data_IF_603516112025
#
_entry.id   IF_603516112025
#
_cell.length_a   1.000
_cell.length_b   1.000
_cell.length_c   1.000
_cell.angle_alpha   90.00
_cell.angle_beta   90.00
_cell.angle_gamma   90.00
#
_symmetry.space_group_name_H-M   'P 1'
#
loop_
_entity.id
_entity.type
_entity.pdbx_description
1 polymer ?
#
# COMPACT_ATOMS: atom_id res chain seq x y z
N UNK A 1 27.33 14.52 -24.63
CA UNK A 1 26.34 15.16 -24.80
C UNK A 1 25.09 14.14 -23.71
N UNK A 2 25.00 14.45 -22.41
CA UNK A 2 24.45 12.82 -22.14
C UNK A 2 22.73 13.61 -21.87
N UNK A 3 21.87 12.46 -22.01
CA UNK A 3 20.18 12.58 -21.92
C UNK A 3 20.04 12.37 -20.44
N UNK A 4 19.90 13.23 -19.72
CA UNK A 4 19.15 13.39 -18.97
C UNK A 4 18.16 12.70 -18.40
N UNK A 5 18.15 11.24 -17.85
CA UNK A 5 17.34 10.46 -17.10
C UNK A 5 16.13 11.11 -16.39
N UNK A 6 15.06 11.45 -17.45
CA UNK A 6 13.93 11.65 -16.60
C UNK A 6 13.04 10.31 -16.02
N UNK A 7 13.74 10.33 -14.70
CA UNK A 7 13.19 9.21 -13.42
C UNK A 7 11.30 9.70 -12.94
N UNK A 8 10.79 8.98 -13.65
CA UNK A 8 9.04 9.45 -12.69
C UNK A 8 8.96 8.84 -11.28
N UNK A 9 8.63 9.83 -10.39
CA UNK A 9 8.66 9.31 -8.95
C UNK A 9 7.09 8.86 -8.88
N UNK A 10 7.03 7.94 -8.18
CA UNK A 10 5.67 7.18 -8.41
C UNK A 10 5.40 7.08 -6.77
N UNK A 11 5.14 7.79 -5.86
CA UNK A 11 4.67 8.18 -4.63
C UNK A 11 3.86 7.20 -4.14
N UNK A 12 3.29 6.62 -2.83
CA UNK A 12 2.35 6.09 -2.35
C UNK A 12 1.56 7.34 -2.12
N UNK A 13 -0.18 6.38 -1.57
CA UNK A 13 -1.25 7.18 -1.45
C UNK A 13 -1.58 8.24 -1.26
N UNK A 14 -1.23 9.65 -2.06
CA UNK A 14 -2.08 10.41 -2.12
C UNK A 14 -2.99 11.63 -1.57
N UNK A 15 -3.47 11.30 -0.24
CA UNK A 15 -4.16 12.11 0.78
C UNK A 15 -3.35 12.19 1.80
N UNK A 16 -1.71 11.77 2.11
CA UNK A 16 -0.98 11.51 3.22
C UNK A 16 0.27 12.46 3.40
N UNK A 17 0.14 13.65 2.60
CA UNK A 17 1.21 14.31 2.51
C UNK A 17 1.23 15.42 3.22
N UNK A 18 -0.08 15.70 3.82
CA UNK A 18 -0.16 16.95 4.78
C UNK A 18 -0.18 16.32 6.17
N UNK A 19 1.15 16.24 7.39
CA UNK A 19 0.28 15.95 8.47
C UNK A 19 0.00 17.25 8.81
N UNK A 20 -0.89 16.89 9.82
CA UNK A 20 -1.42 18.22 10.58
C UNK A 20 -1.14 18.30 11.98
N UNK A 21 -0.45 19.13 12.97
CA UNK A 21 -0.45 18.73 14.53
C UNK A 21 -0.91 17.77 15.10
N UNK A 22 -2.59 17.50 14.79
CA UNK A 22 -3.22 16.47 15.33
C UNK A 22 -2.86 14.98 14.72
N UNK A 23 -2.49 14.79 13.03
CA UNK A 23 -1.89 13.73 13.07
C UNK A 23 -0.63 13.19 13.65
N UNK A 24 0.41 14.01 13.86
CA UNK A 24 1.84 13.96 14.14
C UNK A 24 1.36 12.96 15.71
N UNK A 25 0.66 13.69 16.62
CA UNK A 25 0.00 12.65 18.29
C UNK A 25 -0.29 11.41 17.88
N UNK A 26 -1.48 11.27 17.06
CA UNK A 26 -2.08 10.02 16.49
C UNK A 26 -0.59 9.46 15.70
N UNK A 27 0.01 9.42 14.98
CA UNK A 27 1.34 8.72 14.73
C UNK A 27 2.32 8.23 15.65
N UNK A 28 2.59 9.18 16.44
CA UNK A 28 3.78 9.13 17.62
C UNK A 28 3.43 7.95 18.79
N UNK A 29 1.64 7.89 18.96
CA UNK A 29 0.80 7.08 19.74
C UNK A 29 1.03 5.50 18.81
N UNK A 30 0.65 5.89 17.87
CA UNK A 30 0.55 4.27 16.77
C UNK A 30 2.39 3.61 17.08
N UNK A 31 3.12 4.17 16.45
CA UNK A 31 4.58 3.98 16.40
C UNK A 31 5.15 3.76 18.27
N UNK A 32 4.78 4.08 18.84
CA UNK A 32 4.82 3.51 20.39
C UNK A 32 4.22 2.47 20.24
N UNK A 33 2.81 2.40 20.51
CA UNK A 33 2.45 0.72 20.76
C UNK A 33 3.14 0.38 19.34
N UNK A 34 3.30 -0.26 18.16
CA UNK A 34 4.33 -0.77 16.91
C UNK A 34 5.92 -1.29 17.66
N UNK A 35 5.95 -0.58 18.13
CA UNK A 35 7.46 -0.68 18.81
C UNK A 35 7.24 -1.45 19.81
N UNK A 36 6.25 -1.59 21.26
CA UNK A 36 6.13 -2.32 21.67
C UNK A 36 5.75 -3.68 21.22
N UNK A 37 4.52 -3.75 20.52
CA UNK A 37 4.41 -4.96 19.71
C UNK A 37 5.41 -5.87 18.99
N UNK A 38 6.62 -5.38 18.08
CA UNK A 38 7.69 -5.67 17.57
C UNK A 38 8.83 -6.45 18.27
N UNK A 39 8.59 -5.97 19.89
CA UNK A 39 9.23 -6.66 20.34
C UNK A 39 8.57 -8.17 21.27
N UNK A 40 6.89 -8.67 20.75
CA UNK A 40 6.47 -9.34 21.65
C UNK A 40 5.92 -10.61 20.81
N UNK A 41 5.71 -10.03 19.04
CA UNK A 41 5.45 -10.41 18.03
C UNK A 41 6.44 -11.09 16.94
N UNK A 42 6.58 -12.28 17.08
CA UNK A 42 7.46 -12.62 15.81
C UNK A 42 6.85 -12.34 14.30
N UNK A 43 7.49 -11.85 13.59
CA UNK A 43 6.86 -11.24 12.17
C UNK A 43 6.05 -10.26 12.14
N UNK A 44 5.71 -9.53 13.40
CA UNK A 44 4.92 -8.12 13.31
C UNK A 44 4.68 -7.69 12.12
N UNK A 45 5.91 -7.28 10.91
CA UNK A 45 6.18 -6.65 9.78
C UNK A 45 4.74 -7.51 9.05
N UNK A 46 4.34 -8.41 8.83
CA UNK A 46 3.55 -8.92 8.00
C UNK A 46 2.30 -8.19 8.01
N UNK A 47 2.23 -8.01 6.63
CA UNK A 47 1.29 -6.39 5.83
C UNK A 47 0.20 -7.02 4.87
N UNK A 48 -0.93 -6.34 4.60
CA UNK A 48 -1.48 -6.56 3.77
C UNK A 48 -1.94 -5.27 3.23
N UNK A 49 -2.15 -5.12 1.99
CA UNK A 49 -2.78 -4.12 1.16
C UNK A 49 -3.56 -3.99 -0.21
N UNK A 50 -3.93 -3.22 -0.65
CA UNK A 50 -4.79 -3.20 -2.13
C UNK A 50 -4.22 -2.11 -2.65
N UNK A 51 -3.86 -2.04 -4.27
CA UNK A 51 -3.41 -1.24 -4.92
C UNK A 51 -4.19 -1.44 -6.53
N UNK A 52 -4.50 0.03 -6.98
CA UNK A 52 -5.04 -0.33 -8.37
C UNK A 52 -3.74 0.12 -9.58
N UNK A 53 -3.90 -0.85 -10.56
CA UNK A 53 -2.95 -0.69 -11.85
C UNK A 53 -4.56 -0.58 -13.10
N UNK A 54 -4.07 0.77 -13.66
CA UNK A 54 -4.61 1.53 -14.18
C UNK A 54 -4.45 1.42 -15.79
N UNK A 55 -4.81 0.41 -16.94
CA UNK A 55 -4.35 0.15 -18.44
C UNK A 55 -3.73 1.43 -18.90
N UNK A 56 -4.34 2.32 -18.70
CA UNK A 56 -3.37 3.69 -19.77
C UNK A 56 -2.46 4.24 -18.78
N UNK A 57 -2.04 3.55 -17.95
CA UNK A 57 -0.95 3.95 -17.28
C UNK A 57 -1.33 5.43 -16.28
N UNK A 58 -2.31 5.42 -15.95
CA UNK A 58 -3.02 6.45 -14.94
C UNK A 58 -2.53 6.19 -13.45
N UNK A 59 -1.81 7.30 -12.99
CA UNK A 59 -1.44 7.19 -11.58
C UNK A 59 -2.41 8.05 -10.98
N UNK A 60 -2.90 7.66 -10.05
CA UNK A 60 -4.05 8.73 -9.54
C UNK A 60 -3.52 10.12 -9.18
N UNK A 61 -4.47 11.45 -9.47
CA UNK A 61 -3.90 12.33 -9.81
C UNK A 61 -3.24 13.10 -8.03
N UNK A 62 -4.54 12.44 -6.99
CA UNK A 62 -4.06 12.44 -5.28
C UNK A 62 -2.33 11.86 -5.80
N UNK A 63 -2.17 10.56 -5.70
CA UNK A 63 -0.80 9.84 -5.60
C UNK A 63 0.30 10.84 -6.99
N UNK A 64 -0.65 11.76 -7.57
CA UNK A 64 1.07 12.14 -8.60
C UNK A 64 0.91 13.78 -7.97
N UNK A 65 1.89 14.42 -7.94
CA UNK A 65 1.94 15.59 -7.63
C UNK A 65 3.17 16.02 -8.48
N UNK A 66 3.73 16.91 -9.71
CA UNK A 66 4.39 17.43 -10.32
C UNK A 66 4.91 18.97 -9.65
N UNK A 67 6.36 18.51 -8.35
CA UNK A 67 6.75 19.77 -8.08
C UNK A 67 7.26 20.99 -9.39
N UNK A 68 7.06 21.70 -9.91
CA UNK A 68 7.65 23.11 -9.82
C UNK A 68 7.41 24.03 -9.34
N UNK A 69 8.64 25.31 -9.44
CA UNK A 69 8.62 26.65 -8.65
C UNK A 69 7.37 27.34 -9.20
N UNK A 70 6.72 26.89 -10.36
CA UNK A 70 5.90 27.77 -11.02
C UNK A 70 4.75 26.85 -11.45
N UNK A 71 3.15 27.42 -11.44
CA UNK A 71 2.14 26.58 -12.24
C UNK A 71 2.56 26.04 -13.51
N UNK A 72 2.68 25.01 -13.82
CA UNK A 72 3.29 24.25 -15.41
C UNK A 72 1.86 24.68 -16.26
N UNK A 73 0.78 24.74 -15.67
CA UNK A 73 -0.49 24.95 -17.01
C UNK A 73 -0.26 23.51 -17.67
N UNK A 74 -0.20 22.41 -17.43
CA UNK A 74 0.06 21.27 -18.34
C UNK A 74 -1.55 20.61 -17.75
N UNK A 75 -2.39 20.57 -19.03
CA UNK A 75 -3.55 19.83 -18.92
C UNK A 75 -3.17 18.35 -19.20
N UNK A 76 -4.12 17.15 -18.97
CA UNK A 76 -3.93 15.88 -19.37
C UNK A 76 -5.24 15.30 -19.41
N UNK A 77 -6.15 14.86 -20.48
CA UNK A 77 -7.16 14.72 -20.91
C UNK A 77 -7.06 13.14 -20.35
N UNK A 78 -8.00 12.50 -19.59
CA UNK A 78 -7.79 11.36 -19.18
C UNK A 78 -9.40 10.43 -19.26
N UNK A 79 -9.62 9.87 -19.63
CA UNK A 79 -10.89 8.70 -19.65
C UNK A 79 -11.63 8.78 -18.42
N UNK A 80 -13.18 9.16 -18.19
CA UNK A 80 -13.69 9.39 -16.50
C UNK A 80 -13.52 7.78 -16.15
N UNK A 81 -13.64 6.83 -16.80
CA UNK A 81 -13.61 5.07 -16.33
C UNK A 81 -12.54 4.25 -17.03
N UNK A 82 -11.51 4.51 -16.89
CA UNK A 82 -10.03 3.77 -17.37
C UNK A 82 -10.15 2.87 -17.01
N UNK A 83 -9.68 1.31 -17.86
CA UNK A 83 -9.86 0.35 -17.03
C UNK A 83 -8.36 -0.07 -16.36
N UNK A 84 -9.36 -0.64 -15.28
CA UNK A 84 -8.21 -1.13 -13.96
C UNK A 84 -7.96 -2.64 -13.66
N UNK A 85 -6.91 -2.92 -13.10
CA UNK A 85 -6.70 -4.33 -12.05
C UNK A 85 -6.41 -3.64 -10.85
N UNK A 86 -7.58 -4.36 -9.83
CA UNK A 86 -7.08 -4.52 -8.41
C UNK A 86 -7.08 -5.26 -7.72
N UNK A 87 -5.57 -5.51 -6.98
CA UNK A 87 -4.66 -6.20 -6.61
C UNK A 87 -4.63 -5.77 -5.16
N UNK A 88 -4.97 -7.17 -4.04
CA UNK A 88 -4.61 -7.67 -2.95
C UNK A 88 -3.28 -7.75 -2.74
N UNK A 89 -2.57 -7.60 -1.60
CA UNK A 89 -1.31 -8.42 -1.47
C UNK A 89 -0.72 -8.65 -0.32
N UNK A 90 -0.16 -9.81 0.29
CA UNK A 90 0.40 -9.83 1.38
C UNK A 90 1.72 -10.30 1.80
N UNK A 91 2.42 -9.33 2.10
CA UNK A 91 3.92 -9.20 2.28
C UNK A 91 4.44 -9.61 3.37
N UNK A 92 5.58 -10.60 3.45
CA UNK A 92 6.47 -10.47 4.54
C UNK A 92 7.85 -10.86 4.41
N UNK A 93 8.54 -11.40 5.41
CA UNK A 93 10.29 -11.40 5.12
C UNK A 93 10.59 -12.62 4.00
N UNK A 94 9.52 -13.62 3.86
CA UNK A 94 10.12 -14.66 3.58
C UNK A 94 8.66 -14.86 1.70
N UNK A 95 8.35 -13.85 1.36
CA UNK A 95 7.88 -13.26 0.06
C UNK A 95 6.56 -12.62 0.24
N UNK A 96 6.11 -13.06 -0.98
CA UNK A 96 4.99 -11.96 -1.33
C UNK A 96 3.84 -13.05 -1.98
N UNK A 97 2.22 -12.46 -1.41
CA UNK A 97 1.55 -13.43 -1.96
C UNK A 97 0.70 -12.08 -2.69
N UNK A 98 0.05 -12.26 -3.88
CA UNK A 98 -0.85 -11.17 -4.68
C UNK A 98 -1.84 -12.42 -5.06
N UNK A 99 -3.27 -11.04 -5.39
CA UNK A 99 -4.07 -11.75 -5.18
C UNK A 99 -5.15 -11.11 -6.27
N UNK A 100 -5.97 -11.31 -7.01
CA UNK A 100 -6.72 -10.01 -7.96
C UNK A 100 -8.31 -11.06 -7.61
N UNK A 101 -8.98 -10.07 -8.34
CA UNK A 101 -10.49 -9.89 -8.53
C UNK A 101 -10.86 -10.24 -10.02
N UNK A 102 -10.35 -11.24 -10.89
CA UNK A 102 -10.76 -11.89 -11.83
C UNK A 102 -11.33 -10.92 -12.89
N UNK A 103 -10.60 -9.87 -12.82
CA UNK A 103 -10.57 -8.84 -14.42
C UNK A 103 -11.97 -7.88 -14.45
N UNK A 104 -13.12 -8.38 -13.28
CA UNK A 104 -14.24 -7.52 -13.44
C UNK A 104 -13.82 -5.77 -13.17
N UNK A 105 -14.05 -4.94 -14.61
CA UNK A 105 -13.66 -3.77 -14.24
C UNK A 105 -15.32 -2.97 -13.98
N UNK A 106 -15.33 -2.77 -12.59
CA UNK A 106 -16.03 -2.33 -12.02
C UNK A 106 -15.54 -1.41 -10.49
N UNK A 107 -16.37 -0.16 -10.45
CA UNK A 107 -15.74 0.57 -9.06
C UNK A 107 -15.92 -0.18 -7.59
N UNK A 108 -14.86 -0.20 -6.70
CA UNK A 108 -14.60 -1.35 -5.91
C UNK A 108 -16.08 0.12 -4.80
N UNK A 109 -16.78 -0.74 -4.49
CA UNK A 109 -17.93 -0.26 -3.30
C UNK A 109 -17.38 -1.30 -2.39
N UNK A 110 -18.30 -0.91 -1.34
CA UNK A 110 -17.65 -2.12 0.05
C UNK A 110 -18.37 -2.99 0.04
N UNK A 111 -19.33 -3.62 -0.78
CA UNK A 111 -19.79 -5.18 -1.31
C UNK A 111 -18.63 -6.07 -1.95
N UNK A 112 -18.02 -5.11 -2.79
CA UNK A 112 -16.90 -5.69 -3.85
C UNK A 112 -15.78 -5.53 -3.32
N UNK A 113 -15.19 -4.94 -2.48
CA UNK A 113 -14.18 -5.34 -1.63
C UNK A 113 -14.30 -5.94 -0.80
N UNK A 114 -15.54 -6.31 0.13
CA UNK A 114 -15.55 -7.75 0.82
C UNK A 114 -15.65 -9.03 0.41
N UNK A 115 -16.42 -9.03 -1.15
CA UNK A 115 -16.02 -10.11 -2.06
C UNK A 115 -14.87 -10.61 -2.35
N UNK A 116 -14.01 -9.60 -2.79
CA UNK A 116 -12.71 -9.65 -3.23
C UNK A 116 -11.72 -10.16 -1.62
N UNK A 117 -12.18 -9.47 -0.31
CA UNK A 117 -11.51 -9.98 0.50
C UNK A 117 -12.24 -11.34 1.05
N UNK A 118 -12.84 -12.09 0.99
CA UNK A 118 -13.74 -13.59 1.53
C UNK A 118 -13.73 -14.21 0.27
N UNK A 119 -13.73 -13.83 -1.03
CA UNK A 119 -13.58 -15.07 -2.14
C UNK A 119 -12.03 -15.11 -2.73
N UNK A 120 -11.27 -14.53 -2.35
CA UNK A 120 -9.98 -14.69 -3.01
C UNK A 120 -8.89 -14.44 -1.85
N UNK A 121 -8.81 -13.44 -1.31
CA UNK A 121 -7.84 -12.98 -0.13
C UNK A 121 -7.35 -14.28 0.74
N UNK A 122 -8.50 -14.26 1.74
CA UNK A 122 -8.47 -15.11 2.76
C UNK A 122 -8.07 -16.59 2.20
N UNK A 123 -9.01 -17.35 1.39
CA UNK A 123 -8.78 -18.37 0.99
C UNK A 123 -6.98 -19.11 0.73
N UNK A 124 -6.46 -17.65 0.09
CA UNK A 124 -5.42 -18.17 0.16
C UNK A 124 -4.26 -17.62 1.05
N UNK A 125 -4.77 -16.73 1.85
CA UNK A 125 -4.14 -16.67 3.01
C UNK A 125 -3.98 -18.61 3.94
N UNK A 126 -4.63 -18.58 4.02
CA UNK A 126 -4.94 -20.30 4.52
C UNK A 126 -4.26 -21.41 3.56
N UNK A 127 -3.92 -21.20 2.65
CA UNK A 127 -3.53 -22.24 1.46
C UNK A 127 -1.98 -21.81 2.10
N UNK A 128 -1.39 -20.92 2.21
CA UNK A 128 0.14 -20.32 2.74
C UNK A 128 0.77 -20.41 3.59
N UNK A 129 -0.16 -20.91 5.09
CA UNK A 129 0.20 -21.01 6.72
C UNK A 129 0.50 -19.45 6.62
N UNK A 130 0.27 -18.31 6.05
CA UNK A 130 0.58 -17.00 6.65
C UNK A 130 -0.39 -16.74 8.36
N UNK A 131 -0.13 -17.62 8.98
CA UNK A 131 -0.74 -17.48 10.36
C UNK A 131 -0.06 -16.09 11.18
N UNK A 132 -0.89 -15.14 11.94
CA UNK A 132 -1.00 -14.32 12.87
C UNK A 132 -0.19 -13.09 11.86
N UNK A 133 -0.94 -12.87 10.33
CA UNK A 133 -1.01 -11.76 10.05
C UNK A 133 -1.86 -10.71 10.28
N UNK A 134 -0.90 -9.48 10.31
CA UNK A 134 -1.77 -8.12 10.99
C UNK A 134 -2.43 -7.75 9.73
N UNK A 135 -3.49 -7.26 9.37
CA UNK A 135 -4.35 -6.56 8.49
C UNK A 135 -4.20 -4.77 8.93
N UNK A 136 -3.78 -4.29 7.83
CA UNK A 136 -4.02 -2.87 7.94
C UNK A 136 -4.76 -2.51 6.86
N UNK A 137 -5.58 -1.81 7.11
CA UNK A 137 -6.57 -1.00 6.51
C UNK A 137 -6.26 0.70 6.11
N UNK A 138 -6.60 1.25 4.84
CA UNK A 138 -6.23 2.84 5.36
C UNK A 138 -8.01 3.13 5.84
N UNK A 139 -8.16 5.12 5.84
CA UNK A 139 -9.40 5.69 6.10
C UNK A 139 -9.93 5.41 4.89
N UNK A 140 -10.39 4.43 4.10
CA UNK A 140 -11.23 4.67 3.05
C UNK A 140 -12.72 4.26 3.27
N UNK A 141 -13.78 5.08 2.70
CA UNK A 141 -14.88 4.77 3.14
C UNK A 141 -15.57 3.09 2.77
N UNK A 142 -14.81 2.06 1.88
CA UNK A 142 -15.48 1.00 1.55
C UNK A 142 -14.69 -0.55 2.90
N UNK A 143 -13.15 0.40 3.00
CA UNK A 143 -12.45 -0.28 4.62
C UNK A 143 -13.22 -0.11 5.76
N UNK A 144 -13.82 1.67 6.07
CA UNK A 144 -13.95 1.64 7.88
C UNK A 144 -15.66 1.03 7.51
N UNK A 145 -15.84 0.67 6.58
CA UNK A 145 -17.26 0.29 6.73
C UNK A 145 -17.65 -0.68 7.71
N UNK A 146 -19.20 -0.52 8.62
CA UNK A 146 -19.41 -1.53 9.67
C UNK A 146 -19.35 -2.40 9.21
N UNK A 147 -20.05 -3.03 8.23
CA UNK A 147 -19.61 -4.95 7.51
C UNK A 147 -18.06 -5.62 7.20
N UNK A 148 -17.65 -4.02 6.85
CA UNK A 148 -16.06 -4.63 6.67
C UNK A 148 -15.45 -4.41 7.57
N UNK A 149 -15.61 -3.56 8.80
CA UNK A 149 -14.96 -4.27 10.09
C UNK A 149 -15.35 -4.91 11.10
N UNK A 150 -16.09 -5.90 10.78
CA UNK A 150 -17.01 -6.75 11.33
C UNK A 150 -16.95 -8.20 10.56
N UNK A 151 -16.21 -8.17 9.58
CA UNK A 151 -15.60 -9.01 8.37
C UNK A 151 -14.33 -9.47 9.02
N UNK A 152 -13.65 -7.96 8.56
CA UNK A 152 -12.43 -8.35 8.97
C UNK A 152 -11.59 -8.26 10.61
N UNK A 153 -12.98 -8.16 11.88
CA UNK A 153 -12.73 -8.63 13.35
C UNK A 153 -13.13 -9.86 12.99
N UNK A 154 -13.81 -10.89 12.00
CA UNK A 154 -14.12 -12.30 12.63
C UNK A 154 -12.86 -12.76 11.55
N UNK A 155 -12.36 -12.33 10.96
CA UNK A 155 -10.72 -13.21 10.32
C UNK A 155 -9.55 -12.81 10.97
N UNK A 156 -9.42 -11.52 11.45
CA UNK A 156 -8.08 -11.27 11.92
C UNK A 156 -8.16 -10.87 13.46
N UNK A 157 -9.30 -10.81 14.10
CA UNK A 157 -9.37 -10.86 15.86
C UNK A 157 -8.83 -9.66 15.91
N UNK A 158 -8.09 -9.65 16.86
CA UNK A 158 -6.95 -8.51 17.59
C UNK A 158 -5.85 -7.94 16.92
N UNK A 159 -6.11 -8.45 15.22
CA UNK A 159 -5.12 -8.39 14.76
C UNK A 159 -5.08 -7.16 13.44
N UNK A 160 -6.06 -6.53 13.90
CA UNK A 160 -6.62 -5.68 12.84
C UNK A 160 -6.25 -4.07 12.51
N UNK A 161 -5.57 -3.76 12.43
CA UNK A 161 -4.69 -2.13 12.33
C UNK A 161 -5.74 -1.36 11.30
N UNK A 162 -7.38 -0.60 12.22
CA UNK A 162 -8.17 0.48 10.60
C UNK A 162 -8.45 1.85 11.79
N UNK A 163 -9.23 2.17 10.80
CA UNK A 163 -10.01 3.33 11.94
C UNK A 163 -11.06 2.47 12.32
N UNK A 164 -11.61 2.72 13.36
CA UNK A 164 -12.51 1.39 14.17
C UNK A 164 -12.22 0.25 14.31
N UNK A 165 -11.24 -0.20 13.62
CA UNK A 165 -10.31 -1.50 14.09
C UNK A 165 -10.04 -1.04 15.74
N UNK A 166 -9.73 -2.97 16.20
CA UNK A 166 -8.95 -3.31 17.76
C UNK A 166 -7.86 -2.09 17.59
N UNK A 167 -7.32 -1.79 16.85
CA UNK A 167 -6.03 -0.87 16.73
C UNK A 167 -6.23 0.15 15.56
N UNK A 168 -6.40 1.68 16.19
CA UNK A 168 -6.39 2.42 15.58
C UNK A 168 -5.27 2.76 14.74
N UNK A 169 -5.50 3.13 12.99
CA UNK A 169 -4.67 3.49 12.29
C UNK A 169 -4.53 4.73 12.10
N UNK A 170 -3.34 5.79 12.34
CA UNK A 170 -3.43 7.08 12.13
C UNK A 170 -3.71 7.81 10.60
N UNK A 171 -4.49 8.05 10.25
CA UNK A 171 -4.43 8.98 8.89
C UNK A 171 -3.46 9.10 8.57
N UNK A 172 -3.11 9.40 6.94
CA UNK A 172 -1.51 10.01 6.30
C UNK A 172 -0.46 9.59 7.30
N UNK A 173 -0.38 8.12 6.98
CA UNK A 173 0.89 7.37 7.90
C UNK A 173 0.80 6.31 5.99
N UNK A 174 0.98 6.35 5.17
CA UNK A 174 1.70 5.74 4.13
C UNK A 174 3.11 5.58 4.27
N UNK A 175 3.97 6.20 4.73
CA UNK A 175 5.66 5.96 4.69
C UNK A 175 5.75 4.96 6.27
N UNK A 176 4.28 4.41 7.28
CA UNK A 176 4.49 3.61 8.07
C UNK A 176 4.06 2.24 7.33
N UNK A 177 3.54 2.23 6.16
CA UNK A 177 3.57 1.00 5.83
C UNK A 177 4.32 0.46 3.94
N UNK A 178 4.68 -1.15 4.58
CA UNK A 178 5.86 -1.08 3.83
C UNK A 178 5.25 -1.69 2.33
N UNK A 179 4.11 -1.76 2.07
CA UNK A 179 3.59 -1.64 0.72
C UNK A 179 3.00 -0.78 0.26
N UNK A 180 3.07 0.89 0.95
CA UNK A 180 2.75 1.86 0.15
C UNK A 180 4.14 2.58 -0.11
N UNK A 181 5.16 2.63 0.79
CA UNK A 181 6.38 3.48 0.79
C UNK A 181 7.31 2.54 -0.36
N UNK A 182 7.34 1.03 -0.37
CA UNK A 182 8.22 0.07 -2.04
C UNK A 182 7.35 -0.12 -2.42
N UNK A 183 6.40 -1.49 -1.80
CA UNK A 183 6.05 -2.30 -2.95
C UNK A 183 5.54 -1.43 -4.50
N UNK A 184 4.30 -0.67 -4.04
CA UNK A 184 3.52 -0.41 -5.05
C UNK A 184 4.32 0.64 -5.60
N UNK A 185 5.47 1.19 -5.34
CA UNK A 185 5.57 2.47 -6.27
C UNK A 185 7.01 1.30 -6.94
N UNK A 186 7.21 0.36 -6.58
CA UNK A 186 8.70 -0.52 -7.25
C UNK A 186 8.34 -1.15 -8.63
N UNK A 187 6.83 -1.83 -8.12
CA UNK A 187 5.84 -2.84 -8.84
C UNK A 187 5.31 -2.01 -10.36
N UNK A 188 4.80 -1.15 -9.66
CA UNK A 188 3.99 0.08 -11.21
C UNK A 188 5.60 0.83 -12.00
N UNK A 189 6.60 0.90 -11.33
CA UNK A 189 7.52 1.58 -12.39
C UNK A 189 8.14 0.59 -12.91
N UNK A 190 8.38 -0.49 -12.75
CA UNK A 190 8.26 -2.21 -13.76
C UNK A 190 7.23 -2.54 -14.66
N UNK A 191 6.34 -2.82 -13.97
CA UNK A 191 5.25 -3.10 -15.07
C UNK A 191 4.81 -2.13 -15.93
N UNK A 192 4.76 -0.80 -15.95
CA UNK A 192 4.67 0.02 -16.91
C UNK A 192 5.68 0.34 -17.61
N UNK A 193 6.73 0.08 -17.59
CA UNK A 193 8.19 0.13 -18.62
C UNK A 193 7.41 -0.68 -19.78
N UNK A 194 6.50 -1.76 -19.46
CA UNK A 194 6.19 -2.77 -20.71
C UNK A 194 4.99 -2.07 -21.61
N UNK A 195 4.36 -0.77 -20.93
CA UNK A 195 3.40 0.01 -21.72
C UNK A 195 2.55 -1.26 -22.59
N UNK A 196 1.70 -1.92 -20.90
CA UNK A 196 0.94 -3.22 -21.21
C UNK A 196 -0.33 -2.55 -22.08
N UNK A 197 -1.04 -2.92 -22.63
CA UNK A 197 -2.03 -2.58 -24.16
C UNK A 197 -3.50 -3.07 -23.86
N UNK A 198 -2.85 -4.63 -22.83
CA UNK A 198 -4.81 -5.14 -22.16
C UNK A 198 -4.56 -5.74 -20.80
N UNK A 199 -5.76 -5.62 -20.22
CA UNK A 199 -5.39 -6.32 -18.98
C UNK A 199 -5.05 -7.69 -18.48
N UNK A 200 -5.11 -8.43 -19.60
CA UNK A 200 -4.21 -9.90 -19.51
C UNK A 200 -2.87 -9.69 -19.44
N UNK A 201 -1.93 -8.73 -19.94
CA UNK A 201 -0.46 -8.35 -20.38
C UNK A 201 -0.65 -7.15 -19.06
N UNK A 202 -1.24 -6.62 -18.49
CA UNK A 202 -0.91 -6.17 -17.50
C UNK A 202 -0.54 -6.80 -16.37
N UNK A 203 -1.63 -7.92 -16.03
CA UNK A 203 -1.26 -8.71 -15.19
C UNK A 203 -0.63 -9.28 -15.43
N UNK A 204 -0.26 -10.37 -16.49
CA UNK A 204 0.98 -10.96 -16.69
C UNK A 204 2.39 -10.50 -16.12
N UNK A 205 2.65 -8.67 -16.18
CA UNK A 205 3.50 -7.88 -15.86
C UNK A 205 3.48 -7.74 -14.67
N UNK A 206 2.43 -7.64 -13.68
CA UNK A 206 2.25 -7.46 -12.66
C UNK A 206 2.84 -8.70 -11.67
N UNK A 207 2.10 -10.19 -12.11
CA UNK A 207 2.91 -11.19 -11.91
C UNK A 207 4.06 -11.24 -11.49
N UNK A 208 4.86 -10.86 -12.81
CA UNK A 208 5.83 -11.11 -13.38
C UNK A 208 7.13 -10.78 -12.36
N UNK A 209 6.67 -9.30 -12.59
CA UNK A 209 7.38 -8.32 -11.42
C UNK A 209 7.32 -8.76 -9.94
N UNK A 210 5.94 -8.93 -9.36
CA UNK A 210 5.58 -9.69 -7.96
C UNK A 210 7.00 -11.03 -8.13
N UNK A 211 6.53 -11.95 -8.46
CA UNK A 211 7.69 -12.82 -8.70
C UNK A 211 9.09 -12.38 -8.76
N UNK A 212 9.79 -11.79 -9.54
CA UNK A 212 11.34 -11.31 -9.40
C UNK A 212 11.63 -10.48 -7.74
N UNK A 213 10.71 -10.12 -6.90
CA UNK A 213 11.21 -9.83 -5.84
C UNK A 213 11.83 -10.94 -4.75
N UNK A 214 12.80 -10.88 -4.75
CA UNK A 214 13.47 -11.02 -3.56
C UNK A 214 13.56 -11.14 -2.49
N UNK A 215 13.21 -12.38 -1.80
CA UNK A 215 13.20 -12.12 0.11
C UNK A 215 14.56 -11.12 1.00
N UNK A 216 15.67 -10.59 -0.14
CA UNK A 216 16.48 -9.75 0.45
C UNK A 216 16.23 -8.53 0.67
N UNK A 217 15.33 -8.09 -0.59
CA UNK A 217 14.77 -6.85 -0.70
C UNK A 217 13.52 -7.22 0.26
N UNK A 218 13.14 -8.06 0.98
CA UNK A 218 12.03 -7.79 1.69
C UNK A 218 12.45 -7.32 2.94
N UNK A 219 13.47 -8.20 3.53
CA UNK A 219 14.13 -7.94 4.39
C UNK A 219 14.82 -6.75 4.49
N UNK A 220 15.28 -5.62 3.79
CA UNK A 220 15.77 -4.26 3.68
C UNK A 220 14.81 -3.85 4.03
N UNK A 221 13.21 -3.75 3.41
CA UNK A 221 12.08 -2.89 3.40
C UNK A 221 11.62 -3.10 5.09
N UNK A 222 11.89 -4.44 5.47
CA UNK A 222 11.69 -4.41 6.75
C UNK A 222 12.51 -3.81 8.37
N UNK A 223 13.66 -3.84 7.52
CA UNK A 223 14.60 -3.27 8.34
C UNK A 223 14.12 -1.22 8.17
N UNK A 224 14.22 -0.81 7.21
CA UNK A 224 14.03 0.43 7.08
C UNK A 224 12.68 0.57 7.42
N UNK A 225 11.44 -0.20 7.85
CA UNK A 225 10.24 -0.06 8.45
C UNK A 225 10.56 0.20 10.08
N UNK A 226 11.59 -0.35 10.60
CA UNK A 226 12.30 -0.12 12.26
C UNK A 226 12.71 0.99 12.15
N UNK A 227 13.48 1.47 11.08
CA UNK A 227 13.89 2.80 11.35
C UNK A 227 12.93 3.86 11.03
N UNK A 228 12.13 3.79 10.35
CA UNK A 228 11.24 4.51 10.13
C UNK A 228 10.55 5.03 11.25
N UNK A 229 10.00 4.23 12.42
CA UNK A 229 9.19 4.03 13.82
C UNK A 229 10.16 4.73 14.42
N UNK A 230 11.79 4.31 14.02
CA UNK A 230 12.43 5.28 15.19
C UNK A 230 12.72 6.71 15.12
N UNK A 231 12.62 7.05 13.81
CA UNK A 231 12.44 8.43 13.82
C UNK A 231 11.56 9.26 13.74
N UNK A 232 10.32 8.48 13.34
CA UNK A 232 8.80 9.68 13.73
C UNK A 232 8.73 9.47 15.15
N UNK A 233 9.17 8.70 16.46
CA UNK A 233 9.47 8.14 17.42
C UNK A 233 10.31 9.96 17.82
N UNK A 234 11.38 9.98 17.58
CA UNK A 234 11.97 10.62 17.81
C UNK A 234 11.78 12.15 17.07
N UNK A 235 11.20 12.45 16.39
CA UNK A 235 10.65 13.67 15.46
C UNK A 235 9.26 14.10 16.03
N UNK A 236 8.75 13.43 17.23
CA UNK A 236 7.18 13.36 17.91
C UNK A 236 6.32 13.08 16.51
N UNK A 237 6.14 12.33 15.88
CA UNK A 237 4.53 12.18 15.26
C UNK A 237 5.13 12.42 12.91
N UNK A 238 6.44 13.54 12.74
CA UNK A 238 6.40 14.32 12.23
C UNK A 238 6.76 13.49 11.28
N UNK A 239 6.28 13.39 9.48
CA UNK A 239 6.04 12.94 8.67
C UNK A 239 7.88 12.91 8.36
N UNK A 240 8.71 11.76 7.60
CA UNK A 240 9.48 11.58 7.48
C UNK A 240 9.80 12.91 6.09
N UNK A 241 11.04 13.17 5.42
CA UNK A 241 11.49 14.05 4.62
C UNK A 241 11.65 13.03 3.60
N UNK A 242 11.89 12.10 3.60
CA UNK A 242 12.01 11.09 2.02
C UNK A 242 10.89 10.01 2.45
N UNK A 243 9.57 9.58 1.49
CA UNK A 243 9.45 8.56 1.76
C UNK A 243 9.42 7.63 0.89
N UNK A 244 10.65 7.76 0.12
CA UNK A 244 11.35 7.13 -1.07
C UNK A 244 12.14 5.53 -0.10
N UNK A 245 11.98 4.45 -0.60
CA UNK A 245 12.59 3.65 -0.19
C UNK A 245 14.47 3.58 -1.23
N UNK A 246 15.20 3.45 -1.01
CA UNK A 246 16.39 3.48 -1.41
C UNK A 246 17.37 2.02 -0.98
N UNK A 247 17.28 1.49 -2.08
CA UNK A 247 18.09 0.19 -2.25
C UNK A 247 19.36 -0.47 -1.45
#
# INVERSE_FOLDING_TARGET
>A
MAMEESGMQINASGRDNFVFNRDEREREKFVEWAQNEIALVPDFHKRNDEAHFWLNGYVNKQNCRIWSEANPQVYVETPLHPEKLTVCCASWAGGILLQNDEGHNVTVNGDRYRAMITNFFIPELNNHDVQELWSQQDGATCHTARATIDLLKDTFGDRLISRFGPVNWSPRSCDLTPLDYFLWGYVKSLVYADKPQTLDHLEDNIRRVIADIRPQMLEKVIENWTSRLDYIRASCGSPMPEIIFKM
#
